data_IF_450322024391
#
_entry.id   IF_450322024391
#
_cell.length_a   1.000
_cell.length_b   1.000
_cell.length_c   1.000
_cell.angle_alpha   90.00
_cell.angle_beta   90.00
_cell.angle_gamma   90.00
#
_symmetry.space_group_name_H-M   'P 1'
#
loop_
_entity.id
_entity.type
_entity.pdbx_description
1 polymer ?
#
# COMPACT_ATOMS: atom_id res chain seq x y z
N UNK A 1 -9.30 -12.48 22.72
CA UNK A 1 -7.68 -12.49 23.08
C UNK A 1 -6.91 -14.19 23.05
N UNK A 2 -7.88 -15.55 22.89
CA UNK A 2 -7.91 -16.66 23.00
C UNK A 2 -6.86 -16.71 21.98
N UNK A 3 -6.71 -16.77 20.42
CA UNK A 3 -6.36 -17.21 19.65
C UNK A 3 -4.67 -16.90 19.25
N UNK A 4 -4.09 -15.89 19.62
CA UNK A 4 -3.05 -15.50 19.71
C UNK A 4 -2.07 -16.77 20.57
N UNK A 5 -2.26 -17.06 21.93
CA UNK A 5 -1.94 -17.60 22.88
C UNK A 5 -1.64 -19.22 22.51
N UNK A 6 -2.93 -19.59 21.42
CA UNK A 6 -2.77 -20.90 21.21
C UNK A 6 -1.99 -21.38 20.12
N UNK A 7 -1.61 -20.28 19.07
CA UNK A 7 -0.02 -20.16 18.17
C UNK A 7 0.68 -19.85 18.25
N UNK A 8 1.12 -19.41 19.78
CA UNK A 8 2.84 -19.97 20.29
C UNK A 8 3.02 -20.63 21.01
N UNK A 9 1.68 -21.33 21.90
CA UNK A 9 2.11 -22.94 22.33
C UNK A 9 2.02 -24.06 21.23
N UNK A 10 1.28 -23.71 19.85
CA UNK A 10 1.86 -24.48 18.60
C UNK A 10 3.12 -24.93 18.32
N UNK A 11 3.43 -23.18 18.21
CA UNK A 11 5.29 -23.28 17.69
C UNK A 11 6.17 -23.55 18.56
N UNK A 12 6.10 -23.88 19.87
CA UNK A 12 7.28 -23.73 21.21
C UNK A 12 6.79 -25.58 20.96
N UNK A 13 5.70 -26.00 21.07
CA UNK A 13 5.44 -27.89 20.88
C UNK A 13 6.24 -28.09 19.78
N UNK A 14 5.93 -27.72 18.27
CA UNK A 14 6.34 -27.98 17.61
C UNK A 14 8.27 -28.11 17.33
N UNK A 15 8.61 -27.39 17.30
CA UNK A 15 10.45 -27.21 17.85
C UNK A 15 10.43 -28.14 18.95
N UNK A 16 10.16 -27.97 20.22
CA UNK A 16 10.23 -29.39 20.87
C UNK A 16 10.24 -30.54 20.73
N UNK A 17 9.03 -31.12 20.08
CA UNK A 17 8.71 -32.30 19.76
C UNK A 17 9.34 -32.74 18.52
N UNK A 18 10.35 -31.76 17.89
CA UNK A 18 11.16 -32.20 16.76
C UNK A 18 12.34 -32.54 17.30
N UNK A 19 13.02 -31.48 18.18
CA UNK A 19 14.16 -31.71 19.15
C UNK A 19 13.85 -33.21 19.74
N UNK A 20 13.22 -33.01 20.53
CA UNK A 20 13.22 -34.61 21.39
C UNK A 20 13.19 -35.87 20.16
N UNK A 21 12.55 -35.72 19.17
CA UNK A 21 12.01 -36.34 18.48
C UNK A 21 14.00 -36.47 17.79
N UNK A 22 14.48 -35.65 17.05
CA UNK A 22 15.89 -35.76 16.90
C UNK A 22 17.09 -36.75 17.90
N UNK A 23 16.87 -36.26 18.85
CA UNK A 23 17.82 -36.87 20.07
C UNK A 23 17.32 -38.25 21.18
N UNK A 24 16.22 -38.79 20.83
CA UNK A 24 15.15 -40.09 20.57
C UNK A 24 15.97 -40.84 19.18
N UNK A 25 15.73 -40.46 17.88
CA UNK A 25 16.61 -41.16 17.23
C UNK A 25 17.73 -41.21 17.14
N UNK A 26 18.55 -40.33 17.46
CA UNK A 26 20.00 -39.99 17.49
C UNK A 26 21.05 -41.45 17.56
N UNK A 27 20.62 -42.31 18.58
CA UNK A 27 21.48 -43.33 18.88
C UNK A 27 21.02 -44.66 17.88
N UNK A 28 19.84 -44.75 17.64
CA UNK A 28 19.65 -45.95 16.68
C UNK A 28 19.98 -45.86 15.06
N UNK A 29 20.08 -44.06 14.96
CA UNK A 29 20.57 -43.81 13.57
C UNK A 29 22.24 -43.56 13.44
N UNK A 30 22.88 -43.61 14.49
CA UNK A 30 24.35 -43.35 14.56
C UNK A 30 24.82 -44.42 14.48
N UNK A 31 24.32 -46.17 15.09
CA UNK A 31 24.50 -47.11 14.23
C UNK A 31 24.55 -47.44 12.97
N UNK A 32 23.84 -46.57 12.53
CA UNK A 32 23.68 -47.03 10.77
C UNK A 32 24.18 -45.50 9.91
N UNK A 33 24.54 -44.70 10.39
CA UNK A 33 24.85 -43.51 9.40
C UNK A 33 25.91 -43.06 10.20
N UNK A 34 26.98 -43.35 11.04
CA UNK A 34 27.88 -42.94 12.02
C UNK A 34 27.69 -41.13 12.34
N UNK A 35 28.87 -40.54 12.23
CA UNK A 35 29.01 -39.68 12.51
C UNK A 35 27.92 -38.22 12.01
N UNK A 36 27.55 -39.13 10.41
CA UNK A 36 27.07 -37.70 10.01
C UNK A 36 25.69 -37.33 10.51
N UNK A 37 25.07 -38.18 11.15
CA UNK A 37 24.01 -37.84 11.68
C UNK A 37 23.73 -36.66 12.57
N UNK A 38 24.58 -36.31 12.79
CA UNK A 38 25.07 -34.63 13.29
C UNK A 38 24.35 -33.84 12.56
N UNK A 39 24.60 -33.89 11.05
CA UNK A 39 23.52 -33.26 10.34
C UNK A 39 22.01 -33.13 10.45
N UNK A 40 21.86 -33.67 11.10
CA UNK A 40 19.83 -34.05 11.02
C UNK A 40 19.31 -32.48 11.98
N UNK A 41 20.87 -32.32 12.69
CA UNK A 41 20.08 -31.13 13.78
C UNK A 41 19.80 -29.84 13.28
N UNK A 42 20.29 -29.57 11.63
CA UNK A 42 20.07 -28.80 10.56
C UNK A 42 17.94 -28.39 10.81
N UNK A 43 18.07 -29.62 10.77
CA UNK A 43 16.44 -29.50 10.76
C UNK A 43 15.13 -28.78 12.02
N UNK A 44 15.56 -29.23 13.41
CA UNK A 44 15.23 -28.21 14.29
C UNK A 44 15.41 -26.62 14.39
N UNK A 45 16.80 -26.71 13.86
CA UNK A 45 17.65 -25.25 13.99
C UNK A 45 16.70 -24.45 12.90
N UNK A 46 16.76 -24.82 11.74
CA UNK A 46 16.03 -24.21 10.23
C UNK A 46 14.63 -23.97 11.03
N UNK A 47 14.00 -24.76 11.88
CA UNK A 47 12.55 -24.48 12.28
C UNK A 47 12.13 -22.80 13.45
N UNK A 48 13.34 -23.52 13.94
CA UNK A 48 13.37 -22.22 15.04
C UNK A 48 13.76 -20.74 14.49
N UNK A 49 14.64 -21.20 13.21
CA UNK A 49 14.50 -19.51 12.36
C UNK A 49 13.37 -19.09 12.02
N UNK A 50 12.62 -20.38 11.10
CA UNK A 50 11.75 -19.87 10.28
C UNK A 50 10.57 -19.35 11.32
N UNK A 51 10.01 -20.16 12.23
CA UNK A 51 9.13 -20.20 13.16
C UNK A 51 9.04 -18.72 14.33
N UNK A 52 10.66 -18.35 14.13
CA UNK A 52 10.70 -17.42 15.77
C UNK A 52 12.00 -16.28 14.67
N UNK A 53 12.16 -16.36 13.79
CA UNK A 53 13.11 -15.46 13.10
C UNK A 53 14.37 -15.62 13.24
N UNK A 54 15.73 -14.53 12.88
CA UNK A 54 17.15 -15.02 12.60
C UNK A 54 17.30 -15.03 14.26
N UNK A 55 17.01 -14.49 15.39
CA UNK A 55 17.57 -14.55 16.66
C UNK A 55 17.34 -15.89 17.32
N UNK A 56 16.43 -16.51 16.97
CA UNK A 56 15.79 -17.96 17.37
C UNK A 56 16.57 -18.62 16.54
N UNK A 57 16.75 -18.72 14.96
CA UNK A 57 18.05 -19.43 14.20
C UNK A 57 19.09 -19.43 14.74
N UNK A 58 19.64 -18.44 15.04
CA UNK A 58 20.98 -18.36 15.62
C UNK A 58 21.00 -18.67 16.87
N UNK A 59 20.55 -18.53 17.71
CA UNK A 59 20.60 -19.32 19.37
C UNK A 59 20.21 -20.62 19.15
N UNK A 60 19.75 -21.27 18.25
CA UNK A 60 19.53 -22.69 17.91
C UNK A 60 20.89 -23.24 17.47
N UNK A 61 21.32 -22.99 16.59
CA UNK A 61 22.52 -23.11 15.79
C UNK A 61 23.40 -23.25 17.12
N UNK A 62 23.44 -22.27 17.87
CA UNK A 62 24.44 -21.95 19.08
C UNK A 62 24.42 -22.99 19.58
N UNK A 63 23.04 -23.40 20.38
CA UNK A 63 23.19 -24.58 21.43
C UNK A 63 23.08 -25.70 20.75
N UNK A 64 22.59 -25.83 19.22
CA UNK A 64 22.67 -27.49 18.69
C UNK A 64 24.17 -27.74 19.06
N UNK A 65 25.42 -27.12 18.70
CA UNK A 65 26.98 -27.22 18.77
C UNK A 65 27.23 -28.18 20.33
N UNK A 66 26.85 -27.59 21.47
CA UNK A 66 27.47 -28.00 22.55
C UNK A 66 26.27 -29.37 22.87
N UNK A 67 24.97 -29.39 22.23
CA UNK A 67 24.31 -30.84 22.55
C UNK A 67 25.05 -31.82 21.62
N UNK A 68 25.10 -31.45 20.57
CA UNK A 68 26.01 -32.19 19.03
C UNK A 68 27.38 -33.04 20.23
N UNK A 69 28.09 -32.42 20.73
CA UNK A 69 29.31 -32.60 21.18
C UNK A 69 28.87 -33.79 22.31
N UNK A 70 27.79 -33.55 23.11
CA UNK A 70 27.45 -34.13 24.43
C UNK A 70 26.91 -35.77 24.09
N UNK A 71 26.33 -35.77 22.59
CA UNK A 71 25.56 -36.51 22.14
C UNK A 71 26.37 -37.25 21.61
N UNK A 72 27.98 -37.12 20.85
CA UNK A 72 28.87 -37.68 20.09
C UNK A 72 29.59 -38.32 21.16
N UNK A 73 29.55 -37.09 21.87
CA UNK A 73 30.49 -37.79 23.41
C UNK A 73 30.37 -39.09 23.77
N UNK A 74 28.87 -39.23 23.53
CA UNK A 74 28.48 -40.67 24.73
C UNK A 74 27.98 -41.63 23.97
N UNK A 75 28.16 -42.09 22.72
CA UNK A 75 28.37 -42.59 21.22
C UNK A 75 29.45 -43.28 21.66
N UNK A 76 30.49 -42.35 21.21
CA UNK A 76 32.22 -42.91 20.65
C UNK A 76 33.21 -42.78 21.64
N UNK A 77 33.07 -42.40 22.77
CA UNK A 77 33.74 -42.38 24.26
C UNK A 77 34.62 -40.94 23.93
N UNK A 78 34.40 -39.94 24.03
CA UNK A 78 35.05 -38.55 23.42
C UNK A 78 36.23 -38.39 22.69
N UNK A 79 36.24 -39.14 21.74
CA UNK A 79 37.06 -39.29 20.55
C UNK A 79 37.07 -37.46 20.08
N UNK A 80 38.26 -37.15 20.23
CA UNK A 80 38.74 -35.95 19.41
C UNK A 80 38.36 -35.75 17.79
N UNK A 81 38.29 -36.46 16.89
CA UNK A 81 38.49 -36.57 15.64
C UNK A 81 37.53 -36.10 15.29
N UNK A 82 36.21 -37.31 15.65
CA UNK A 82 34.51 -37.20 15.67
C UNK A 82 33.97 -36.23 16.07
N UNK A 83 34.69 -35.76 17.42
CA UNK A 83 33.75 -34.45 17.50
C UNK A 83 34.38 -33.26 16.86
N UNK A 84 35.21 -33.20 16.33
CA UNK A 84 35.81 -31.91 15.81
C UNK A 84 35.58 -31.95 14.02
N UNK A 85 35.23 -33.59 13.63
CA UNK A 85 34.51 -32.95 12.15
C UNK A 85 33.20 -33.60 12.30
N UNK A 86 32.96 -34.07 13.24
CA UNK A 86 31.13 -34.38 13.31
C UNK A 86 30.38 -33.03 13.61
N UNK A 87 31.05 -32.43 14.73
CA UNK A 87 29.98 -30.88 15.82
C UNK A 87 30.60 -29.59 14.92
N UNK A 88 31.80 -29.51 14.74
CA UNK A 88 32.48 -28.02 14.11
C UNK A 88 31.59 -27.82 12.64
N UNK A 89 31.40 -28.88 11.84
CA UNK A 89 30.45 -28.65 10.11
C UNK A 89 29.49 -28.78 10.66
N UNK A 90 28.66 -29.83 11.33
CA UNK A 90 27.14 -29.89 11.26
C UNK A 90 26.88 -28.43 12.06
N UNK A 91 27.65 -27.85 13.26
CA UNK A 91 26.97 -26.86 14.03
C UNK A 91 27.35 -25.57 12.90
N UNK A 92 28.29 -25.65 11.87
CA UNK A 92 28.34 -24.33 11.28
C UNK A 92 27.50 -24.21 10.18
N UNK A 93 27.06 -25.49 9.85
CA UNK A 93 25.89 -25.79 9.13
C UNK A 93 24.59 -25.19 9.74
N UNK A 94 24.20 -25.64 11.12
CA UNK A 94 23.14 -25.33 11.77
C UNK A 94 22.92 -24.06 11.66
N UNK A 95 24.04 -23.13 12.12
CA UNK A 95 24.01 -21.63 12.22
C UNK A 95 23.63 -20.80 10.76
N UNK A 96 24.58 -21.42 9.73
CA UNK A 96 24.33 -20.92 8.25
C UNK A 96 22.68 -21.20 8.00
N UNK A 97 22.06 -21.99 8.12
CA UNK A 97 20.62 -22.44 7.62
C UNK A 97 19.58 -21.83 8.55
N UNK A 98 19.92 -21.65 9.62
CA UNK A 98 19.13 -20.91 11.00
C UNK A 98 18.92 -19.84 10.93
N UNK A 99 20.37 -18.73 10.07
CA UNK A 99 20.46 -18.07 10.34
C UNK A 99 19.54 -17.32 8.48
N UNK A 100 19.51 -18.43 7.59
CA UNK A 100 19.06 -18.12 6.11
C UNK A 100 17.74 -18.22 6.44
N UNK A 101 16.76 -19.28 7.11
CA UNK A 101 15.85 -19.62 7.45
C UNK A 101 15.07 -18.12 8.42
N UNK A 102 15.85 -17.87 8.96
CA UNK A 102 15.07 -16.71 10.14
C UNK A 102 15.41 -15.30 9.38
N UNK A 103 16.56 -14.98 8.71
CA UNK A 103 16.80 -13.73 7.73
C UNK A 103 15.42 -13.64 6.82
N UNK A 104 15.06 -14.77 6.48
CA UNK A 104 14.17 -15.29 4.97
C UNK A 104 12.90 -14.76 5.61
N UNK A 105 12.52 -15.51 7.17
CA UNK A 105 11.22 -14.83 7.66
C UNK A 105 11.03 -13.44 8.08
N UNK A 106 12.14 -12.92 8.49
CA UNK A 106 12.10 -11.46 8.96
C UNK A 106 12.01 -10.68 7.70
N UNK A 107 12.87 -10.81 6.45
CA UNK A 107 12.59 -10.13 5.41
C UNK A 107 10.96 -10.63 5.06
N UNK A 108 10.31 -11.34 4.93
CA UNK A 108 9.16 -11.55 4.69
C UNK A 108 7.87 -10.95 5.29
N UNK A 109 8.33 -10.68 6.71
CA UNK A 109 7.37 -9.73 7.60
C UNK A 109 7.28 -8.27 7.48
N UNK A 110 8.63 -8.01 7.09
CA UNK A 110 8.72 -6.75 6.59
C UNK A 110 8.06 -6.13 5.11
N UNK A 111 8.65 -7.68 4.64
CA UNK A 111 7.34 -7.06 3.34
C UNK A 111 5.99 -7.28 3.08
N UNK A 112 5.66 -7.55 3.99
CA UNK A 112 4.29 -8.06 4.56
C UNK A 112 3.29 -6.79 4.92
N UNK A 113 4.02 -6.21 5.91
CA UNK A 113 4.08 -5.08 6.98
C UNK A 113 3.98 -3.58 6.00
N UNK A 114 4.83 -3.63 4.69
CA UNK A 114 5.41 -2.42 3.96
C UNK A 114 4.14 -2.47 2.86
N UNK A 115 3.71 -4.00 2.58
CA UNK A 115 2.75 -3.79 1.34
C UNK A 115 1.43 -3.56 1.99
N UNK A 116 0.73 -3.69 3.40
CA UNK A 116 -0.40 -3.33 4.27
C UNK A 116 -0.44 -1.44 3.95
N UNK A 117 0.44 -1.37 4.40
CA UNK A 117 0.81 0.27 4.38
C UNK A 117 0.57 0.93 3.69
N UNK A 118 1.11 0.45 2.44
CA UNK A 118 1.17 1.09 0.97
C UNK A 118 -1.01 1.03 0.39
N UNK A 119 -1.50 -0.85 1.02
CA UNK A 119 -2.45 -0.97 0.36
C UNK A 119 -3.26 0.22 1.30
N UNK A 120 -3.71 0.55 2.84
CA UNK A 120 -3.91 1.27 3.62
C UNK A 120 -4.48 2.47 2.83
N UNK A 121 -2.99 3.41 2.64
CA UNK A 121 -2.66 4.74 2.13
C UNK A 121 -3.65 4.85 0.34
N UNK A 122 -3.29 3.27 -0.46
CA UNK A 122 -3.85 3.34 -1.78
C UNK A 122 -5.57 3.63 -1.47
N UNK A 123 -5.93 2.45 -0.55
CA UNK A 123 -7.51 2.54 -0.27
C UNK A 123 -8.07 3.33 0.79
N UNK A 124 -7.62 4.64 1.01
CA UNK A 124 -8.10 5.78 1.78
C UNK A 124 -8.36 6.63 0.83
N UNK A 125 -6.91 6.78 0.29
CA UNK A 125 -7.05 8.00 -1.35
C UNK A 125 -7.99 7.86 -2.24
N UNK A 126 -8.86 6.15 -2.57
CA UNK A 126 -9.33 5.90 -3.53
C UNK A 126 -10.97 6.03 -2.67
N UNK A 127 -10.89 5.37 -1.23
CA UNK A 127 -12.11 5.79 -1.32
C UNK A 127 -12.75 7.30 -0.72
N UNK A 128 -11.76 8.08 -0.23
CA UNK A 128 -11.79 9.78 -0.54
C UNK A 128 -12.44 10.24 -2.22
N UNK A 129 -11.41 10.09 -2.92
CA UNK A 129 -11.51 10.54 -4.26
C UNK A 129 -13.33 9.84 -4.61
N UNK A 130 -13.31 8.84 -4.34
CA UNK A 130 -14.79 7.93 -4.77
C UNK A 130 -15.89 9.19 -3.92
N UNK A 131 -15.71 9.28 -2.54
CA UNK A 131 -16.87 10.05 -2.11
C UNK A 131 -17.01 11.32 -2.59
N UNK A 132 -15.79 12.28 -3.13
CA UNK A 132 -15.45 13.64 -3.50
C UNK A 132 -16.40 13.50 -4.82
N UNK A 133 -16.29 12.28 -5.68
CA UNK A 133 -16.50 12.17 -7.03
C UNK A 133 -18.16 12.45 -6.60
N UNK A 134 -18.95 11.66 -6.17
CA UNK A 134 -20.23 11.33 -6.26
C UNK A 134 -20.79 12.61 -5.40
N UNK A 135 -20.30 13.04 -4.43
CA UNK A 135 -20.50 14.26 -3.93
C UNK A 135 -20.53 15.28 -5.25
N UNK A 136 -19.55 15.67 -5.78
CA UNK A 136 -19.94 16.96 -6.87
C UNK A 136 -20.43 16.14 -7.93
N UNK A 137 -20.69 14.81 -8.27
CA UNK A 137 -21.54 14.43 -9.84
C UNK A 137 -23.07 14.92 -8.57
N UNK A 138 -23.46 15.06 -7.73
CA UNK A 138 -25.12 14.96 -7.07
C UNK A 138 -25.12 16.35 -7.16
N UNK A 139 -24.41 17.46 -7.07
CA UNK A 139 -24.89 18.96 -6.37
C UNK A 139 -25.61 19.35 -7.47
N UNK A 140 -26.50 20.06 -7.24
CA UNK A 140 -27.31 21.11 -8.37
C UNK A 140 -26.64 22.14 -8.66
N UNK A 141 -25.33 22.04 -9.28
CA UNK A 141 -24.53 22.95 -9.98
C UNK A 141 -23.26 22.72 -11.27
N UNK A 142 -22.92 23.11 -12.16
CA UNK A 142 -22.59 23.20 -12.99
C UNK A 142 -20.81 23.64 -12.70
N UNK A 143 -20.33 22.06 -12.61
CA UNK A 143 -18.83 22.55 -12.10
C UNK A 143 -17.98 21.89 -12.85
N UNK A 144 -17.30 22.86 -13.43
CA UNK A 144 -16.27 22.38 -14.44
C UNK A 144 -14.83 22.92 -14.49
N UNK A 145 -14.00 22.28 -14.16
CA UNK A 145 -11.98 22.50 -14.28
C UNK A 145 -12.09 22.51 -16.19
N UNK A 146 -11.60 23.94 -16.36
CA UNK A 146 -10.96 24.43 -17.24
C UNK A 146 -9.27 25.00 -17.56
N UNK A 147 -8.62 24.49 -18.40
CA UNK A 147 -7.28 24.62 -18.34
C UNK A 147 -7.22 26.11 -19.40
N UNK A 148 -5.48 26.37 -19.47
CA UNK A 148 -5.32 28.25 -19.33
C UNK A 148 -5.96 28.43 -21.07
N UNK A 149 -5.29 27.12 -22.00
CA UNK A 149 -6.06 27.01 -23.28
C UNK A 149 -7.77 27.41 -23.80
N UNK A 150 -8.51 26.98 -22.34
CA UNK A 150 -9.65 27.03 -22.62
C UNK A 150 -10.84 25.80 -22.39
N UNK A 151 -9.34 24.52 -22.83
CA UNK A 151 -9.82 22.69 -23.03
C UNK A 151 -10.46 22.99 -21.34
N UNK A 152 -11.87 21.98 -21.67
CA UNK A 152 -12.27 21.83 -20.29
C UNK A 152 -11.79 20.11 -20.18
N UNK A 153 -11.16 20.16 -18.76
CA UNK A 153 -10.61 18.65 -18.02
C UNK A 153 -11.11 18.12 -17.50
N UNK A 154 -12.71 18.59 -16.54
CA UNK A 154 -13.45 18.37 -16.01
C UNK A 154 -15.08 18.77 -16.20
N UNK A 155 -15.79 18.18 -15.91
CA UNK A 155 -17.13 18.17 -16.08
C UNK A 155 -18.07 17.84 -14.97
N UNK A 156 -18.71 17.92 -14.31
CA UNK A 156 -19.71 17.01 -13.43
C UNK A 156 -21.09 16.96 -14.07
N UNK A 157 -21.47 17.48 -15.39
CA UNK A 157 -22.66 17.83 -15.90
C UNK A 157 -22.63 18.02 -17.47
N UNK A 158 -23.47 17.64 -18.03
CA UNK A 158 -23.53 17.99 -19.68
C UNK A 158 -24.25 19.42 -19.92
N UNK A 159 -23.69 19.86 -20.84
CA UNK A 159 -24.18 21.38 -21.49
C UNK A 159 -24.47 21.39 -22.61
N UNK A 160 -25.04 21.70 -23.53
CA UNK A 160 -25.24 22.24 -25.03
C UNK A 160 -26.18 20.99 -25.55
N UNK A 161 -26.62 20.11 -24.77
CA UNK A 161 -26.50 18.73 -25.69
C UNK A 161 -25.34 17.62 -25.49
N UNK A 162 -24.83 17.69 -25.24
CA UNK A 162 -23.55 17.00 -24.98
C UNK A 162 -23.57 16.59 -23.99
N UNK A 163 -22.94 14.95 -23.73
CA UNK A 163 -23.17 14.11 -22.54
C UNK A 163 -21.58 14.70 -21.60
N UNK A 164 -21.45 14.69 -20.38
CA UNK A 164 -20.79 15.17 -19.88
C UNK A 164 -19.40 14.41 -19.64
N UNK A 165 -19.01 13.33 -20.72
CA UNK A 165 -17.79 13.06 -21.04
C UNK A 165 -17.45 13.35 -22.25
N UNK A 166 -18.21 14.04 -23.61
CA UNK A 166 -18.14 14.89 -24.56
C UNK A 166 -17.38 16.06 -24.60
N UNK A 167 -18.51 17.07 -23.63
CA UNK A 167 -17.86 18.40 -22.70
C UNK A 167 -16.09 18.20 -22.63
N UNK A 168 -15.69 17.12 -21.79
CA UNK A 168 -14.60 16.87 -21.55
C UNK A 168 -13.28 16.84 -22.89
N UNK A 169 -12.77 17.72 -23.07
CA UNK A 169 -11.42 17.99 -24.03
C UNK A 169 -12.45 18.99 -25.24
N UNK A 170 -13.94 19.32 -24.65
CA UNK A 170 -13.93 20.48 -25.97
C UNK A 170 -13.68 21.98 -24.96
N UNK A 171 -13.38 22.69 -26.07
CA UNK A 171 -13.32 23.95 -25.77
C UNK A 171 -14.45 24.97 -24.84
N UNK A 172 -14.06 25.58 -23.87
CA UNK A 172 -15.22 26.11 -23.12
C UNK A 172 -15.93 26.94 -24.10
N UNK A 173 -15.18 28.31 -24.34
CA UNK A 173 -16.25 29.29 -25.47
C UNK A 173 -17.31 28.98 -26.43
N UNK A 174 -16.90 27.67 -26.86
CA UNK A 174 -18.27 26.66 -27.29
C UNK A 174 -19.28 26.93 -26.88
N UNK A 175 -19.08 27.31 -25.53
CA UNK A 175 -20.64 26.84 -24.82
C UNK A 175 -20.69 28.54 -24.06
N UNK A 176 -20.15 29.61 -24.28
CA UNK A 176 -20.29 30.62 -24.15
C UNK A 176 -21.15 31.49 -25.36
N UNK A 177 -22.34 32.06 -24.80
CA UNK A 177 -22.52 32.95 -25.78
C UNK A 177 -21.61 33.89 -26.39
N UNK A 178 -21.86 34.34 -27.59
CA UNK A 178 -20.44 35.77 -28.22
C UNK A 178 -20.78 36.92 -27.61
N UNK A 179 -21.97 37.50 -27.33
CA UNK A 179 -21.93 38.48 -26.28
C UNK A 179 -20.91 38.61 -25.07
N UNK A 180 -20.78 37.39 -24.51
CA UNK A 180 -20.38 37.07 -23.45
C UNK A 180 -18.81 36.71 -23.56
N UNK A 181 -18.25 36.70 -24.34
CA UNK A 181 -16.99 35.96 -24.81
C UNK A 181 -15.71 36.65 -24.36
N UNK A 182 -15.95 37.74 -24.68
CA UNK A 182 -14.41 38.22 -24.03
C UNK A 182 -14.46 38.78 -22.53
N UNK A 183 -15.99 39.11 -22.25
CA UNK A 183 -15.78 38.92 -20.40
C UNK A 183 -15.06 37.70 -19.74
N UNK A 184 -15.84 36.71 -20.06
CA UNK A 184 -15.30 35.16 -19.70
C UNK A 184 -13.50 35.12 -19.88
N UNK A 185 -12.92 35.33 -20.97
CA UNK A 185 -12.02 35.12 -20.96
C UNK A 185 -10.79 36.00 -20.25
N UNK A 186 -10.97 37.52 -19.88
CA UNK A 186 -10.54 37.94 -19.24
C UNK A 186 -11.02 38.02 -17.28
N UNK A 187 -12.31 36.97 -17.41
CA UNK A 187 -12.13 36.61 -16.02
C UNK A 187 -11.44 35.42 -16.33
N UNK A 188 -11.18 34.14 -16.80
CA UNK A 188 -10.51 33.01 -16.89
C UNK A 188 -8.99 33.12 -16.98
N UNK A 189 -8.70 34.26 -17.44
CA UNK A 189 -6.88 34.94 -17.69
C UNK A 189 -6.81 35.35 -16.10
N UNK A 190 -7.52 36.54 -15.63
CA UNK A 190 -7.65 37.09 -14.11
C UNK A 190 -7.21 35.85 -13.33
N UNK A 191 -8.13 35.06 -13.14
CA UNK A 191 -8.23 33.32 -12.05
C UNK A 191 -6.95 32.90 -12.00
N UNK A 192 -6.23 32.77 -13.75
CA UNK A 192 -5.07 31.91 -13.65
C UNK A 192 -3.66 32.73 -13.10
N UNK A 193 -3.47 33.91 -13.49
CA UNK A 193 -2.27 35.27 -13.27
C UNK A 193 -2.54 35.65 -11.79
N UNK A 194 -3.68 35.83 -11.34
CA UNK A 194 -3.91 36.65 -9.63
C UNK A 194 -4.11 35.54 -8.63
N UNK A 195 -4.93 34.07 -9.39
CA UNK A 195 -4.94 33.20 -8.35
C UNK A 195 -5.74 33.44 -7.02
N UNK A 196 -6.74 34.60 -7.18
CA UNK A 196 -7.71 34.71 -6.13
C UNK A 196 -9.05 34.19 -6.98
N UNK A 197 -10.16 33.81 -6.05
CA UNK A 197 -11.49 33.70 -6.29
C UNK A 197 -11.91 35.10 -6.99
N UNK A 198 -12.66 34.72 -8.63
CA UNK A 198 -13.14 36.11 -9.10
C UNK A 198 -14.66 35.45 -9.63
N UNK A 199 -15.76 36.48 -9.38
CA UNK A 199 -16.96 35.93 -9.52
C UNK A 199 -17.64 36.99 -10.18
N UNK A 200 -18.41 36.59 -11.26
CA UNK A 200 -19.06 37.32 -12.40
C UNK A 200 -20.70 37.12 -12.36
N UNK A 201 -21.19 37.22 -12.37
CA UNK A 201 -23.18 37.13 -12.79
C UNK A 201 -23.43 37.46 -14.60
N UNK A 202 -23.55 36.24 -14.87
CA UNK A 202 -24.08 36.21 -16.57
C UNK A 202 -25.24 35.24 -16.55
N UNK A 203 -26.24 36.18 -16.98
CA UNK A 203 -27.55 36.01 -17.29
C UNK A 203 -27.37 34.56 -18.76
N UNK A 204 -27.90 33.87 -18.21
CA UNK A 204 -27.57 32.59 -19.49
C UNK A 204 -29.26 32.81 -20.31
N UNK A 205 -29.40 32.26 -21.25
CA UNK A 205 -30.40 31.98 -22.00
C UNK A 205 -31.03 30.63 -22.02
N UNK A 206 -32.46 30.08 -21.40
CA UNK A 206 -32.33 29.00 -21.81
C UNK A 206 -33.77 28.68 -23.21
N UNK A 207 -34.10 30.31 -23.12
CA UNK A 207 -35.21 30.76 -24.54
C UNK A 207 -35.22 32.25 -23.69
N UNK A 208 -35.31 32.58 -25.12
CA UNK A 208 -35.53 34.20 -24.81
C UNK A 208 -36.49 34.82 -24.24
N UNK A 209 -37.52 34.13 -23.69
CA UNK A 209 -38.64 34.27 -23.02
C UNK A 209 -38.31 34.33 -21.75
N UNK A 210 -36.85 33.21 -20.84
CA UNK A 210 -36.97 32.60 -19.86
C UNK A 210 -35.48 33.14 -19.37
N UNK A 211 -35.20 34.16 -18.86
CA UNK A 211 -33.47 34.16 -19.11
C UNK A 211 -33.10 33.46 -17.19
N UNK A 212 -32.04 32.60 -17.52
CA UNK A 212 -32.12 31.91 -16.33
C UNK A 212 -30.46 32.75 -15.99
N UNK A 213 -30.61 33.21 -14.55
CA UNK A 213 -29.44 33.84 -13.97
C UNK A 213 -28.65 32.81 -13.80
N UNK A 214 -27.41 32.79 -13.88
CA UNK A 214 -25.90 32.19 -14.06
C UNK A 214 -25.51 33.14 -13.28
N UNK A 215 -24.53 32.71 -11.93
CA UNK A 215 -23.73 33.07 -11.28
C UNK A 215 -22.64 32.15 -11.39
N UNK A 216 -21.63 32.84 -12.22
CA UNK A 216 -19.94 32.27 -12.55
C UNK A 216 -18.89 32.79 -11.32
N UNK A 217 -18.84 31.51 -10.84
CA UNK A 217 -17.59 31.86 -9.96
C UNK A 217 -16.36 30.89 -10.10
N UNK A 218 -15.10 31.51 -10.67
CA UNK A 218 -13.40 30.79 -10.87
C UNK A 218 -12.57 31.00 -9.88
N UNK A 219 -12.44 29.56 -9.49
CA UNK A 219 -11.72 29.44 -8.52
C UNK A 219 -10.35 29.03 -9.22
N UNK A 220 -8.99 29.05 -8.43
CA UNK A 220 -7.87 28.59 -8.81
C UNK A 220 -7.63 26.95 -8.59
N UNK A 221 -7.13 25.88 -9.25
CA UNK A 221 -7.23 25.00 -9.08
C UNK A 221 -5.23 24.86 -9.07
N UNK A 222 -4.65 24.73 -7.62
CA UNK A 222 -3.42 24.43 -7.60
C UNK A 222 -2.68 23.29 -7.82
N UNK A 223 -1.59 22.90 -8.72
CA UNK A 223 -0.80 21.69 -8.67
C UNK A 223 0.60 22.74 -8.39
N UNK A 224 1.13 22.14 -6.96
CA UNK A 224 2.81 22.22 -7.16
C UNK A 224 2.81 23.84 -7.22
N UNK A 225 1.70 24.42 -6.69
CA UNK A 225 1.63 26.11 -6.23
C UNK A 225 1.67 27.06 -7.48
N UNK A 226 1.54 26.22 -8.67
CA UNK A 226 0.98 26.54 -9.89
C UNK A 226 -0.33 26.62 -10.35
N UNK A 227 -1.26 27.17 -10.76
CA UNK A 227 -2.52 27.35 -11.32
C UNK A 227 -2.58 26.40 -12.55
N UNK A 228 -3.53 25.39 -12.20
CA UNK A 228 -3.21 24.18 -13.74
C UNK A 228 -4.48 24.36 -13.91
N UNK A 229 -5.77 24.80 -13.58
CA UNK A 229 -7.26 24.64 -13.91
C UNK A 229 -7.78 25.78 -12.71
N UNK A 230 -8.99 26.29 -13.49
CA UNK A 230 -10.08 27.41 -13.14
C UNK A 230 -11.22 26.69 -13.00
N UNK A 231 -11.99 26.25 -12.03
CA UNK A 231 -13.18 25.67 -11.44
C UNK A 231 -14.21 26.53 -11.86
N UNK A 232 -14.93 26.22 -12.76
CA UNK A 232 -16.09 27.22 -12.74
C UNK A 232 -17.35 26.39 -12.26
N UNK A 233 -18.04 27.24 -11.20
CA UNK A 233 -19.33 26.86 -10.46
C UNK A 233 -20.23 27.99 -11.25
N UNK A 234 -21.09 27.29 -12.34
CA UNK A 234 -22.55 28.12 -12.13
C UNK A 234 -23.61 27.46 -11.59
N UNK A 235 -24.23 28.39 -10.76
CA UNK A 235 -25.07 28.12 -10.05
C UNK A 235 -26.78 28.31 -10.56
N UNK A 236 -27.88 28.20 -11.49
CA UNK A 236 -29.17 28.68 -11.69
C UNK A 236 -29.63 29.08 -10.08
N UNK A 237 -29.87 31.14 -10.43
CA UNK A 237 -30.55 31.23 -8.82
C UNK A 237 -31.92 31.99 -9.16
N UNK A 238 -32.69 31.38 -10.34
CA UNK A 238 -33.75 31.36 -11.26
C UNK A 238 -35.15 31.19 -9.69
N UNK A 239 -34.63 30.41 -8.65
CA UNK A 239 -35.69 29.94 -7.20
C UNK A 239 -35.42 30.37 -6.26
N UNK A 240 -34.71 31.41 -5.71
CA UNK A 240 -34.20 32.32 -5.06
C UNK A 240 -35.68 32.43 -4.17
N UNK A 241 -36.43 32.37 -3.37
CA UNK A 241 -37.48 32.85 -2.44
C UNK A 241 -37.01 34.09 -2.10
N UNK A 242 -37.65 35.49 -2.23
CA UNK A 242 -38.13 36.73 -2.10
C UNK A 242 -38.09 36.38 -0.56
#
# INVERSE_FOLDING_TARGET
>A
MTARFRRFDVRVALIGVTAVFYALTFAPLYDELGPGVVSLSVVPVALAGWLFGLRAGLLAGAVAFPLNTVLLGLEDGANLDSVVWGGAVAGSAALMVGSVAGTLRDVTERLHAELERRWDVDGSVRASESTLRQLVEHVPAMIMAVANDGTVTYANRAIGGLDAAQVRGANVYNFVPRAHRDLFRTALERAFREGGETGYEIAGSADDEHPVLHVLRFGPVKKDGQVVATTLLSIDVSDSPK
#
